data_IF_388728178801
#
_entry.id   IF_388728178801
#
_cell.length_a   1.000
_cell.length_b   1.000
_cell.length_c   1.000
_cell.angle_alpha   90.00
_cell.angle_beta   90.00
_cell.angle_gamma   90.00
#
_symmetry.space_group_name_H-M   'P 1'
#
loop_
_entity.id
_entity.type
_entity.pdbx_description
1 polymer ?
#
# COMPACT_ATOMS: atom_id res chain seq x y z
N UNK A 1 84.86 -56.47 -10.32
CA UNK A 1 83.95 -55.87 -9.61
C UNK A 1 83.64 -56.81 -8.29
N UNK A 2 84.25 -56.35 -6.39
CA UNK A 2 83.95 -57.43 -5.66
C UNK A 2 82.55 -57.19 -5.39
N UNK A 3 81.85 -58.62 -5.10
CA UNK A 3 80.69 -58.50 -4.41
C UNK A 3 80.50 -58.03 -2.73
N UNK A 4 79.86 -56.70 -2.88
CA UNK A 4 79.59 -56.05 -1.34
C UNK A 4 78.61 -56.81 -0.68
N UNK A 5 79.38 -57.55 0.64
CA UNK A 5 78.68 -58.21 1.50
C UNK A 5 78.08 -57.62 2.64
N UNK A 6 77.29 -56.56 2.71
CA UNK A 6 76.40 -56.17 4.15
C UNK A 6 76.18 -56.89 5.30
N UNK A 7 76.43 -57.85 5.25
CA UNK A 7 76.61 -58.92 6.56
C UNK A 7 77.43 -58.83 7.54
N UNK A 8 79.01 -58.75 7.14
CA UNK A 8 80.45 -58.49 7.87
C UNK A 8 80.72 -57.48 7.75
N UNK A 9 80.25 -56.44 7.77
CA UNK A 9 80.54 -54.61 8.32
C UNK A 9 79.58 -54.48 9.69
N UNK A 10 80.19 -53.57 10.78
CA UNK A 10 79.85 -53.07 11.68
C UNK A 10 79.07 -52.29 10.91
N UNK A 11 77.34 -52.45 11.69
CA UNK A 11 76.56 -52.01 10.93
C UNK A 11 76.53 -50.35 11.70
N UNK A 12 76.67 -49.29 10.97
CA UNK A 12 76.40 -47.53 11.43
C UNK A 12 75.53 -47.71 12.10
N UNK A 13 75.31 -46.93 13.74
CA UNK A 13 74.76 -46.96 14.87
C UNK A 13 73.82 -45.51 14.03
N UNK A 14 72.55 -45.89 13.93
CA UNK A 14 72.09 -44.56 13.29
C UNK A 14 71.97 -43.18 14.35
N UNK A 15 72.66 -42.28 13.99
CA UNK A 15 72.32 -41.40 15.19
C UNK A 15 71.33 -40.55 15.50
N UNK A 16 70.30 -41.10 14.59
CA UNK A 16 68.78 -40.29 14.90
C UNK A 16 67.97 -41.98 16.08
N UNK A 17 68.13 -41.03 17.21
CA UNK A 17 67.39 -42.14 18.11
C UNK A 17 66.13 -40.99 18.55
N UNK A 18 64.89 -41.16 18.42
CA UNK A 18 63.83 -40.49 18.88
C UNK A 18 63.47 -40.56 20.72
N UNK A 19 63.33 -39.50 20.99
CA UNK A 19 63.13 -39.44 22.46
C UNK A 19 62.04 -40.23 22.73
N UNK A 20 62.37 -40.75 23.70
CA UNK A 20 61.52 -41.57 24.72
C UNK A 20 60.26 -41.30 25.09
N UNK A 21 58.75 -41.59 24.36
CA UNK A 21 57.58 -41.58 24.43
C UNK A 21 57.46 -39.87 23.19
N UNK A 22 58.07 -39.99 22.22
CA UNK A 22 57.64 -38.62 21.14
C UNK A 22 56.64 -39.29 20.36
N UNK A 23 56.25 -40.72 19.82
CA UNK A 23 55.39 -41.24 19.04
C UNK A 23 53.89 -41.07 20.19
N UNK A 24 54.04 -41.20 21.71
CA UNK A 24 53.08 -41.53 22.60
C UNK A 24 52.09 -40.20 22.57
N UNK A 25 53.53 -38.97 22.27
CA UNK A 25 52.58 -37.31 22.11
C UNK A 25 52.62 -36.58 21.03
N UNK A 26 52.91 -37.43 20.36
CA UNK A 26 52.56 -36.96 18.87
C UNK A 26 51.19 -36.55 17.89
N UNK A 27 50.23 -37.47 18.74
CA UNK A 27 48.87 -37.04 18.28
C UNK A 27 48.12 -36.23 19.12
N UNK A 28 48.32 -36.38 20.51
CA UNK A 28 48.08 -35.15 20.94
C UNK A 28 48.38 -33.72 20.56
N UNK A 29 49.74 -33.68 20.23
CA UNK A 29 50.51 -32.31 19.61
C UNK A 29 49.94 -31.75 18.07
N UNK A 30 49.59 -32.72 17.11
CA UNK A 30 49.13 -32.82 16.06
C UNK A 30 47.28 -32.41 16.55
N UNK A 31 46.72 -32.83 17.20
CA UNK A 31 45.49 -32.72 17.71
C UNK A 31 45.41 -30.97 18.09
N UNK A 32 46.03 -30.77 18.80
CA UNK A 32 45.93 -29.55 19.89
C UNK A 32 46.53 -28.19 18.42
N UNK A 33 47.28 -28.36 17.14
CA UNK A 33 47.27 -27.85 16.32
C UNK A 33 46.65 -27.66 15.40
N UNK A 34 45.42 -28.30 15.91
CA UNK A 34 44.53 -28.02 14.44
C UNK A 34 43.46 -27.23 15.05
N UNK A 35 43.31 -25.95 14.07
CA UNK A 35 42.25 -24.87 14.64
C UNK A 35 41.22 -25.23 14.62
N UNK A 36 40.31 -25.41 15.41
CA UNK A 36 38.56 -25.80 15.73
C UNK A 36 37.79 -24.86 14.60
N UNK A 37 37.08 -25.30 13.55
CA UNK A 37 36.24 -24.95 12.81
C UNK A 37 35.37 -24.66 14.03
N UNK A 38 35.27 -22.84 14.00
CA UNK A 38 34.83 -21.60 14.56
C UNK A 38 33.19 -21.48 14.00
N UNK A 39 32.29 -22.35 14.38
CA UNK A 39 30.66 -22.40 13.58
C UNK A 39 30.22 -20.86 13.68
N UNK A 40 30.59 -19.84 12.88
CA UNK A 40 29.37 -18.97 12.94
C UNK A 40 28.28 -18.75 13.68
N UNK A 41 27.32 -19.31 14.52
CA UNK A 41 26.20 -19.27 15.03
C UNK A 41 25.42 -18.06 14.57
N UNK A 42 24.67 -17.36 14.17
CA UNK A 42 24.01 -16.68 13.39
C UNK A 42 22.82 -17.30 14.60
N UNK A 43 22.10 -16.27 15.40
CA UNK A 43 20.36 -15.82 16.29
C UNK A 43 19.18 -15.97 15.18
N UNK A 44 18.48 -17.07 15.30
CA UNK A 44 17.76 -17.03 14.10
C UNK A 44 16.52 -16.48 14.30
N UNK A 45 16.59 -15.65 15.62
CA UNK A 45 15.11 -14.85 15.92
C UNK A 45 15.50 -13.49 15.30
N UNK A 46 16.77 -13.06 14.81
CA UNK A 46 16.99 -11.95 13.83
C UNK A 46 16.47 -12.26 12.49
N UNK A 47 15.53 -13.02 12.43
CA UNK A 47 15.55 -13.28 10.65
C UNK A 47 14.11 -12.76 10.80
N UNK A 48 13.32 -13.27 12.20
CA UNK A 48 12.06 -13.01 12.15
C UNK A 48 11.29 -11.36 12.54
N UNK A 49 12.72 -10.86 12.89
CA UNK A 49 11.85 -9.15 13.60
C UNK A 49 11.98 -8.52 12.59
N UNK A 50 12.39 -8.86 11.07
CA UNK A 50 12.20 -7.48 9.65
C UNK A 50 10.68 -8.79 9.15
N UNK A 51 10.16 -10.01 9.29
CA UNK A 51 8.94 -10.58 9.03
C UNK A 51 8.02 -9.71 10.07
N UNK A 52 8.33 -9.84 10.93
CA UNK A 52 7.35 -8.75 11.98
C UNK A 52 7.32 -7.83 11.43
N UNK A 53 8.00 -6.61 11.30
CA UNK A 53 7.98 -5.58 11.22
C UNK A 53 7.36 -5.52 9.44
N UNK A 54 7.68 -6.23 8.40
CA UNK A 54 6.82 -6.05 6.90
C UNK A 54 5.31 -6.25 7.14
N UNK A 55 4.60 -7.51 8.30
CA UNK A 55 3.53 -8.09 8.38
C UNK A 55 3.09 -6.48 9.16
N UNK A 56 3.44 -6.37 10.42
CA UNK A 56 2.74 -4.95 10.93
C UNK A 56 2.57 -3.65 10.00
N UNK A 57 3.14 -3.30 9.21
CA UNK A 57 3.50 -2.30 8.46
C UNK A 57 2.11 -2.77 7.05
N UNK A 58 2.32 -3.94 6.54
CA UNK A 58 0.84 -4.20 5.95
C UNK A 58 -0.27 -4.16 6.66
N UNK A 59 -0.58 -4.46 7.42
CA UNK A 59 -1.40 -4.33 8.59
C UNK A 59 -2.01 -3.01 8.65
N UNK A 60 -0.94 -2.41 9.08
CA UNK A 60 -1.26 -0.64 9.37
C UNK A 60 -2.12 -0.18 8.35
N UNK A 61 -1.67 -0.75 6.87
CA UNK A 61 -1.53 -0.21 5.37
C UNK A 61 -3.04 -0.29 5.47
N UNK A 62 -3.59 -1.95 5.66
CA UNK A 62 -4.73 -2.64 5.55
C UNK A 62 -5.78 -2.02 6.41
N UNK A 63 -5.54 -1.99 7.34
CA UNK A 63 -6.34 -0.93 8.75
C UNK A 63 -6.56 0.10 8.27
N UNK A 64 -5.78 0.75 8.04
CA UNK A 64 -5.20 2.50 8.01
C UNK A 64 -5.94 3.17 6.47
N UNK A 65 -6.01 2.10 5.43
CA UNK A 65 -7.10 2.41 4.43
C UNK A 65 -8.17 2.09 4.32
N UNK A 66 -8.64 0.70 5.20
CA UNK A 66 -10.18 0.35 5.88
C UNK A 66 -10.76 1.99 5.94
N UNK A 67 -10.54 2.08 7.33
CA UNK A 67 -10.27 2.96 8.35
C UNK A 67 -10.49 4.55 7.31
N UNK A 68 -9.67 4.75 6.52
CA UNK A 68 -9.84 5.96 5.50
C UNK A 68 -11.10 6.41 5.17
N UNK A 69 -11.30 4.97 3.97
CA UNK A 69 -12.97 5.11 3.29
C UNK A 69 -13.69 4.86 3.84
N UNK A 70 -13.44 4.49 5.37
CA UNK A 70 -15.18 4.09 5.91
C UNK A 70 -15.20 5.78 6.98
N UNK A 71 -14.25 6.01 7.25
CA UNK A 71 -14.11 7.93 8.46
C UNK A 71 -14.61 8.82 6.99
N UNK A 72 -14.90 8.60 5.85
CA UNK A 72 -15.48 8.82 4.72
C UNK A 72 -15.16 10.39 5.14
N UNK A 73 -14.09 11.23 4.60
CA UNK A 73 -13.59 12.43 4.20
C UNK A 73 -14.76 12.41 3.08
N UNK A 74 -15.89 12.78 3.10
CA UNK A 74 -16.62 12.99 2.24
C UNK A 74 -16.43 14.82 1.92
N UNK A 75 -16.28 15.13 0.92
CA UNK A 75 -16.15 16.56 1.11
C UNK A 75 -17.40 17.19 1.24
N UNK A 76 -17.31 18.34 2.05
CA UNK A 76 -18.61 18.99 2.35
C UNK A 76 -19.53 18.98 1.19
N UNK A 77 -20.56 18.76 0.87
CA UNK A 77 -21.58 19.23 -0.13
C UNK A 77 -22.22 20.63 -0.06
N UNK A 78 -21.93 21.52 -0.44
CA UNK A 78 -22.76 23.06 -0.31
C UNK A 78 -24.04 22.78 0.51
N UNK A 79 -24.81 23.50 1.14
CA UNK A 79 -25.88 23.89 1.31
C UNK A 79 -26.66 24.21 0.36
N UNK A 80 -27.83 23.91 0.53
CA UNK A 80 -28.94 24.87 -0.75
C UNK A 80 -28.68 26.26 -0.80
N UNK A 81 -28.32 26.93 0.11
CA UNK A 81 -28.48 28.27 -0.22
C UNK A 81 -26.97 28.70 -0.72
N UNK A 82 -26.07 28.02 -0.18
CA UNK A 82 -24.39 28.24 -1.08
C UNK A 82 -24.75 27.65 -2.53
N UNK A 83 -25.82 26.85 -2.78
CA UNK A 83 -26.15 26.30 -4.23
C UNK A 83 -27.03 27.48 -5.04
N UNK A 84 -28.03 27.80 -4.76
CA UNK A 84 -28.86 28.92 -4.91
C UNK A 84 -27.88 30.44 -5.20
N UNK A 85 -27.15 30.32 -4.15
CA UNK A 85 -26.66 31.94 -4.30
C UNK A 85 -25.34 31.80 -5.71
N UNK A 86 -24.54 30.37 -5.68
CA UNK A 86 -23.67 30.05 -7.02
C UNK A 86 -24.38 29.99 -8.23
N UNK A 87 -25.63 29.66 -8.28
CA UNK A 87 -26.46 29.60 -9.20
C UNK A 87 -27.37 31.12 -10.08
N UNK A 88 -27.27 31.92 -9.05
CA UNK A 88 -27.64 33.01 -9.18
C UNK A 88 -26.78 33.94 -9.56
N UNK A 89 -25.89 34.06 -8.82
CA UNK A 89 -24.58 35.12 -8.76
C UNK A 89 -23.40 34.79 -9.40
N UNK A 90 -23.17 33.59 -9.47
CA UNK A 90 -21.72 33.29 -10.10
C UNK A 90 -21.93 32.53 -11.08
N UNK A 91 -22.83 31.67 -11.75
CA UNK A 91 -22.83 31.01 -12.49
C UNK A 91 -23.25 31.42 -13.67
N UNK A 92 -22.83 31.48 -15.06
CA UNK A 92 -22.93 32.01 -15.96
C UNK A 92 -23.98 31.19 -17.07
N UNK A 93 -25.09 30.59 -16.04
CA UNK A 93 -25.93 29.73 -16.68
C UNK A 93 -27.01 30.84 -17.29
N UNK A 94 -27.51 30.45 -17.91
CA UNK A 94 -28.82 30.72 -18.96
C UNK A 94 -30.46 30.14 -18.25
N UNK A 95 -30.99 31.11 -18.15
CA UNK A 95 -32.64 30.22 -17.74
C UNK A 95 -32.94 29.17 -19.07
N UNK A 96 -32.61 29.43 -20.24
CA UNK A 96 -32.51 27.81 -21.38
C UNK A 96 -31.72 26.48 -20.80
N UNK A 97 -30.45 27.08 -20.19
CA UNK A 97 -29.59 26.05 -19.76
C UNK A 97 -30.43 25.15 -18.67
N UNK A 98 -31.34 25.75 -18.07
CA UNK A 98 -31.90 25.66 -16.56
C UNK A 98 -32.73 24.80 -17.13
N UNK A 99 -34.06 25.34 -17.65
CA UNK A 99 -34.94 24.11 -18.27
C UNK A 99 -34.88 23.18 -19.02
N UNK A 100 -33.53 23.00 -20.12
CA UNK A 100 -32.70 21.68 -20.51
C UNK A 100 -32.67 20.83 -19.94
N UNK A 101 -32.15 21.02 -18.47
CA UNK A 101 -31.45 19.97 -17.71
C UNK A 101 -32.96 19.88 -16.34
N UNK A 102 -33.97 20.32 -16.50
CA UNK A 102 -35.20 19.99 -15.91
C UNK A 102 -35.52 18.42 -16.37
N UNK A 103 -35.76 17.64 -15.91
CA UNK A 103 -36.47 16.19 -16.24
C UNK A 103 -38.08 16.77 -15.96
N UNK A 104 -38.80 15.50 -16.57
CA UNK A 104 -40.53 15.27 -16.42
C UNK A 104 -40.68 15.08 -14.65
N UNK A 105 -39.91 14.66 -13.94
CA UNK A 105 -40.23 14.55 -12.61
C UNK A 105 -39.99 15.48 -11.68
N UNK A 106 -39.19 16.24 -11.99
CA UNK A 106 -38.26 17.77 -11.66
C UNK A 106 -39.86 18.64 -11.61
N UNK A 107 -40.12 18.94 -13.29
CA UNK A 107 -41.16 19.63 -13.34
C UNK A 107 -42.68 19.21 -12.12
N UNK A 108 -42.81 18.23 -12.05
CA UNK A 108 -43.86 17.85 -11.63
C UNK A 108 -43.54 17.75 -9.74
N UNK A 109 -42.92 18.13 -9.66
CA UNK A 109 -42.30 18.03 -8.25
C UNK A 109 -42.89 19.63 -7.76
N UNK A 110 -42.00 20.61 -8.79
CA UNK A 110 -41.90 21.81 -8.83
C UNK A 110 -43.24 22.35 -8.91
N UNK A 111 -44.60 22.36 -9.66
CA UNK A 111 -46.00 21.86 -9.69
C UNK A 111 -46.33 22.10 -8.32
N UNK A 112 -46.11 20.82 -7.49
CA UNK A 112 -46.73 20.52 -6.16
C UNK A 112 -46.50 21.51 -5.24
N UNK A 113 -45.09 22.01 -5.08
CA UNK A 113 -44.48 23.23 -4.16
C UNK A 113 -44.80 24.22 -5.13
N UNK A 114 -45.25 24.93 -5.81
CA UNK A 114 -45.70 26.14 -5.99
C UNK A 114 -47.47 26.43 -6.21
N UNK A 115 -48.08 26.48 -4.95
CA UNK A 115 -49.13 26.86 -4.85
C UNK A 115 -50.01 27.98 -5.39
N UNK A 116 -49.84 27.87 -7.13
CA UNK A 116 -50.53 28.96 -7.54
C UNK A 116 -51.91 28.79 -7.99
N UNK A 117 -52.70 29.55 -7.92
CA UNK A 117 -54.06 29.11 -8.35
C UNK A 117 -54.10 29.61 -10.09
N UNK A 118 -55.32 28.72 -10.19
CA UNK A 118 -55.27 29.06 -11.42
C UNK A 118 -55.95 30.74 -12.16
N UNK A 119 -57.05 31.04 -11.40
CA UNK A 119 -57.27 32.48 -11.80
C UNK A 119 -56.49 33.64 -11.48
N UNK A 120 -55.09 32.92 -10.68
CA UNK A 120 -53.93 34.13 -10.45
C UNK A 120 -53.43 33.95 -11.56
N UNK A 121 -53.05 33.01 -12.74
CA UNK A 121 -52.51 31.85 -13.76
C UNK A 121 -53.17 33.27 -15.01
N UNK A 122 -54.28 32.64 -14.54
CA UNK A 122 -55.45 33.27 -15.84
C UNK A 122 -55.64 35.19 -15.77
N UNK A 123 -55.64 35.64 -14.70
CA UNK A 123 -55.41 36.97 -14.32
C UNK A 123 -54.00 37.74 -14.72
N UNK A 124 -52.69 36.73 -14.68
CA UNK A 124 -51.47 37.09 -15.32
C UNK A 124 -51.22 36.64 -16.41
N UNK A 125 -51.82 35.50 -17.47
CA UNK A 125 -52.15 35.36 -18.84
C UNK A 125 -52.55 36.70 -19.56
N UNK A 126 -53.72 36.92 -19.01
CA UNK A 126 -55.00 38.12 -19.42
C UNK A 126 -54.47 39.06 -19.49
N UNK A 127 -53.58 39.69 -18.56
CA UNK A 127 -52.71 40.93 -18.37
C UNK A 127 -52.06 41.30 -19.10
N UNK A 128 -51.40 40.22 -19.57
CA UNK A 128 -49.88 40.43 -20.88
C UNK A 128 -50.29 40.62 -21.99
N UNK A 129 -52.20 40.48 -22.76
CA UNK A 129 -52.68 41.24 -23.87
C UNK A 129 -52.34 40.28 -24.93
N UNK A 130 -51.42 39.86 -25.13
CA UNK A 130 -50.64 38.90 -26.13
C UNK A 130 -51.37 37.38 -26.09
N UNK A 131 -51.84 36.65 -25.42
CA UNK A 131 -52.03 35.22 -25.32
C UNK A 131 -53.06 34.71 -26.89
N UNK A 132 -54.09 35.65 -26.99
CA UNK A 132 -54.96 35.52 -28.80
C UNK A 132 -53.60 34.57 -30.24
N UNK A 133 -52.40 35.37 -30.00
CA UNK A 133 -51.61 35.38 -30.91
C UNK A 133 -51.57 33.46 -30.42
N UNK A 134 -50.74 32.87 -29.75
CA UNK A 134 -50.44 31.54 -29.44
C UNK A 134 -51.52 30.66 -29.37
N UNK A 135 -52.95 31.00 -29.13
CA UNK A 135 -53.84 30.08 -29.21
C UNK A 135 -54.39 29.46 -30.53
N UNK A 136 -54.20 30.63 -31.79
CA UNK A 136 -55.18 30.78 -32.79
C UNK A 136 -54.14 30.07 -33.99
N UNK A 137 -53.05 29.53 -33.50
CA UNK A 137 -52.11 28.62 -34.85
C UNK A 137 -52.30 26.78 -33.58
#
# INVERSE_FOLDING_TARGET
MNDFKLDNEPKIRTGFKVPDGYFESLTDKVMQQIPEPEVKTIPLYRRFTTWYASAAAVLLLAFGTGLYFKLGIREAQPDNTAIENYLVYQANISNYDLYQNLDENDIKDLEQSVVISDDAIEEYISGQGNYEYYLNE
#
